data_IF_140774085419
#
_entry.id   IF_140774085419
#
_cell.length_a   1.000
_cell.length_b   1.000
_cell.length_c   1.000
_cell.angle_alpha   90.00
_cell.angle_beta   90.00
_cell.angle_gamma   90.00
#
_symmetry.space_group_name_H-M   'P 1'
#
loop_
_entity.id
_entity.type
_entity.pdbx_description
1 polymer ?
#
# COMPACT_ATOMS: atom_id res chain seq x y z
N UNK A 1 40.57 8.96 -0.80
CA UNK A 1 39.37 9.00 -2.24
C UNK A 1 38.25 8.11 -1.68
N UNK A 2 37.63 8.36 -0.29
CA UNK A 2 36.69 7.42 -0.14
C UNK A 2 35.43 7.45 -1.20
N UNK A 3 35.10 6.53 -1.31
CA UNK A 3 33.77 6.12 -2.76
C UNK A 3 32.93 6.13 -1.68
N UNK A 4 32.18 6.58 -1.75
CA UNK A 4 30.74 6.77 -1.48
C UNK A 4 29.85 5.40 -1.27
N UNK A 5 30.02 4.28 -0.42
CA UNK A 5 29.05 3.26 0.03
C UNK A 5 27.66 3.68 -0.30
N UNK A 6 27.01 3.80 -1.30
CA UNK A 6 25.98 4.43 -1.43
C UNK A 6 25.62 2.73 -2.26
N UNK A 7 24.16 2.58 -1.58
CA UNK A 7 23.94 0.93 -1.17
C UNK A 7 22.22 1.15 -1.77
N UNK A 8 22.45 0.98 -3.28
CA UNK A 8 21.20 1.65 -4.03
C UNK A 8 19.97 1.14 -4.10
N UNK A 9 19.69 -0.27 -2.59
CA UNK A 9 18.88 -0.41 -2.35
C UNK A 9 17.54 0.18 -1.19
N UNK A 10 18.61 0.88 -0.61
CA UNK A 10 17.96 1.38 0.78
C UNK A 10 17.00 2.70 0.46
N UNK A 11 15.82 2.43 0.65
CA UNK A 11 15.06 3.54 0.21
C UNK A 11 15.03 4.65 1.06
N UNK A 12 15.50 5.91 1.00
CA UNK A 12 15.71 7.51 1.65
C UNK A 12 14.34 7.81 2.33
N UNK A 13 14.57 7.17 3.63
CA UNK A 13 14.17 7.56 4.74
C UNK A 13 13.72 9.10 5.04
N UNK A 14 12.69 9.69 4.94
CA UNK A 14 12.71 11.25 5.68
C UNK A 14 12.49 11.39 7.15
N UNK A 15 13.20 11.99 7.69
CA UNK A 15 13.12 12.72 8.87
C UNK A 15 11.96 13.30 9.05
N UNK A 16 10.98 12.93 10.31
CA UNK A 16 9.93 13.81 10.41
C UNK A 16 9.60 13.75 12.45
N UNK A 17 8.48 14.12 12.45
CA UNK A 17 7.89 14.01 14.62
C UNK A 17 6.58 13.63 14.18
N UNK A 18 6.05 13.36 15.02
CA UNK A 18 4.42 12.85 14.90
C UNK A 18 4.02 13.03 16.22
N UNK A 19 2.45 13.54 16.15
CA UNK A 19 1.62 14.59 17.35
C UNK A 19 0.68 13.68 17.33
N UNK A 20 0.28 13.55 18.22
CA UNK A 20 -1.04 12.40 18.10
C UNK A 20 -1.12 11.21 18.44
N UNK A 21 -2.38 10.34 18.74
CA UNK A 21 -3.29 10.47 17.92
C UNK A 21 -3.95 11.51 19.30
N UNK A 22 -4.66 12.35 18.55
CA UNK A 22 -5.63 13.61 19.13
C UNK A 22 -7.28 12.90 18.25
N UNK A 23 -8.26 12.73 19.58
CA UNK A 23 -9.61 11.74 19.48
C UNK A 23 -10.55 13.33 18.99
N UNK A 24 -11.03 13.05 17.98
CA UNK A 24 -12.31 14.31 17.31
C UNK A 24 -13.38 13.69 17.40
N UNK A 25 -13.60 15.11 18.42
CA UNK A 25 -15.14 15.22 18.95
C UNK A 25 -16.05 16.17 18.25
N UNK A 26 -17.14 15.29 17.73
CA UNK A 26 -18.52 15.97 17.24
C UNK A 26 -19.01 16.96 17.88
N UNK A 27 -19.11 17.14 18.76
CA UNK A 27 -19.77 17.71 20.07
C UNK A 27 -18.55 18.29 21.76
N UNK A 28 -17.95 19.59 21.74
CA UNK A 28 -17.69 19.95 22.54
C UNK A 28 -17.53 19.40 24.23
N UNK A 29 -18.96 19.49 24.66
CA UNK A 29 -19.33 19.05 25.89
C UNK A 29 -20.01 17.50 26.10
N UNK A 30 -19.14 16.65 25.35
CA UNK A 30 -19.19 14.90 25.32
C UNK A 30 -17.83 14.29 24.78
N UNK A 31 -17.14 14.20 25.89
CA UNK A 31 -16.05 13.15 25.33
C UNK A 31 -16.79 11.73 24.66
N UNK A 32 -17.33 11.47 24.12
CA UNK A 32 -17.96 10.18 23.89
C UNK A 32 -16.51 9.59 22.63
N UNK A 33 -16.50 8.44 22.66
CA UNK A 33 -15.49 7.63 21.56
C UNK A 33 -16.05 8.23 20.46
N UNK A 34 -15.91 9.06 19.96
CA UNK A 34 -16.28 9.19 18.12
C UNK A 34 -16.14 8.32 17.18
N UNK A 35 -14.83 7.33 17.71
CA UNK A 35 -14.31 6.12 16.54
C UNK A 35 -13.59 7.24 15.74
N UNK A 36 -13.17 8.35 16.14
CA UNK A 36 -12.57 9.14 15.08
C UNK A 36 -11.21 9.79 15.60
N UNK A 37 -9.74 9.66 15.13
CA UNK A 37 -8.90 10.48 15.44
C UNK A 37 -8.27 11.16 14.45
N UNK A 38 -7.09 12.01 14.53
CA UNK A 38 -6.03 12.61 13.91
C UNK A 38 -4.83 12.77 14.32
N UNK A 39 -3.87 11.85 13.62
CA UNK A 39 -2.67 12.63 13.78
C UNK A 39 -1.59 13.19 12.29
N UNK A 40 -0.72 14.03 13.10
CA UNK A 40 -0.16 15.00 12.39
C UNK A 40 1.34 14.54 12.25
N UNK A 41 1.89 14.21 10.82
CA UNK A 41 3.48 14.02 11.18
C UNK A 41 3.76 15.54 10.31
N UNK A 42 4.55 15.53 10.82
CA UNK A 42 5.55 17.00 11.01
C UNK A 42 7.08 16.56 9.73
N UNK A 43 7.10 17.29 8.92
CA UNK A 43 8.79 16.97 8.37
C UNK A 43 9.33 17.85 9.27
N UNK A 44 11.11 17.29 9.20
CA UNK A 44 11.91 18.08 9.58
C UNK A 44 11.90 19.43 8.74
N UNK A 45 11.89 19.25 7.74
CA UNK A 45 12.47 19.75 6.53
C UNK A 45 11.40 20.10 5.31
N UNK A 46 10.81 20.50 4.65
CA UNK A 46 9.47 20.71 3.53
C UNK A 46 10.60 19.75 2.45
N UNK A 47 9.70 18.38 2.20
CA UNK A 47 10.15 17.42 1.10
C UNK A 47 9.20 16.54 0.17
N UNK A 48 10.31 16.32 -0.27
CA UNK A 48 9.65 15.33 -1.31
C UNK A 48 8.76 13.80 -0.35
N UNK A 49 7.61 13.42 -0.74
CA UNK A 49 7.64 12.44 -0.17
C UNK A 49 6.75 11.07 -0.65
N UNK A 50 6.91 10.03 -1.17
CA UNK A 50 6.54 9.04 -2.06
C UNK A 50 5.87 7.60 -1.37
N UNK A 51 5.96 7.56 -0.29
CA UNK A 51 5.16 6.46 0.85
C UNK A 51 5.07 6.88 1.94
N UNK A 52 3.84 6.47 2.81
CA UNK A 52 3.58 6.52 3.86
C UNK A 52 3.23 5.04 4.11
N UNK A 53 4.62 4.25 5.00
CA UNK A 53 4.82 2.93 5.73
C UNK A 53 3.60 3.16 6.93
N UNK A 54 2.75 2.27 7.49
CA UNK A 54 2.57 2.14 8.53
C UNK A 54 2.27 0.03 9.39
N UNK A 55 1.95 -0.21 10.21
CA UNK A 55 1.21 -0.96 11.03
C UNK A 55 0.24 -0.29 11.09
N UNK A 56 -1.21 -1.35 11.00
CA UNK A 56 -2.14 -1.12 11.54
C UNK A 56 -2.82 -1.50 12.37
N UNK A 57 -3.43 -0.75 13.81
CA UNK A 57 -3.53 -1.54 14.67
C UNK A 57 -5.31 -1.07 15.20
N UNK A 58 -6.35 -1.98 14.20
CA UNK A 58 -8.03 -1.90 14.31
C UNK A 58 -8.25 -0.22 13.85
N UNK A 59 -7.27 0.43 13.15
CA UNK A 59 -8.11 1.50 12.25
C UNK A 59 -8.82 0.66 10.80
N UNK A 60 -10.34 1.54 10.57
CA UNK A 60 -10.98 0.55 9.78
C UNK A 60 -10.53 1.19 8.24
N UNK A 61 -10.39 2.37 8.60
CA UNK A 61 -10.04 3.43 7.24
C UNK A 61 -9.32 4.43 7.77
N UNK A 62 -8.36 5.38 7.16
CA UNK A 62 -7.20 6.23 7.11
C UNK A 62 -7.78 7.52 5.81
N UNK A 63 -8.22 8.54 6.12
CA UNK A 63 -7.89 9.88 5.28
C UNK A 63 -6.41 10.82 5.43
N UNK A 64 -6.03 11.12 4.07
CA UNK A 64 -4.73 11.84 4.26
C UNK A 64 -5.37 13.40 3.91
N UNK A 65 -5.08 14.45 4.90
CA UNK A 65 -4.29 16.03 4.32
C UNK A 65 -2.92 15.99 4.55
N UNK A 66 -2.73 17.26 3.95
CA UNK A 66 -1.44 17.35 3.77
C UNK A 66 -1.32 19.04 3.65
N UNK A 67 -0.10 19.86 4.19
CA UNK A 67 0.18 21.14 3.56
C UNK A 67 1.48 21.48 3.18
N UNK A 68 1.29 22.22 2.16
CA UNK A 68 2.82 21.87 1.11
C UNK A 68 3.21 23.46 1.99
N UNK A 69 4.94 23.50 1.65
CA UNK A 69 5.50 24.30 1.83
C UNK A 69 5.85 24.75 0.07
N UNK A 70 5.07 26.50 0.17
CA UNK A 70 5.14 27.03 -0.32
C UNK A 70 4.95 28.81 -0.62
N UNK A 71 5.76 29.21 -0.65
CA UNK A 71 5.95 30.62 -0.54
C UNK A 71 5.21 31.54 -0.28
N UNK A 72 4.23 31.46 -1.30
CA UNK A 72 3.20 32.31 -2.23
C UNK A 72 1.62 31.91 -1.61
N UNK A 73 1.39 30.93 -0.75
CA UNK A 73 0.17 30.33 -0.43
C UNK A 73 0.38 30.51 1.42
N UNK A 74 -0.69 30.54 1.74
CA UNK A 74 -1.02 30.55 3.20
C UNK A 74 -1.27 28.83 3.42
N UNK A 75 -0.59 28.73 4.70
CA UNK A 75 -0.56 27.23 5.28
C UNK A 75 -1.56 26.16 5.16
N UNK A 76 -2.51 26.17 4.34
CA UNK A 76 -3.87 25.31 4.38
C UNK A 76 -3.75 23.66 4.26
N UNK A 77 -4.82 23.48 4.71
CA UNK A 77 -5.07 21.72 4.98
C UNK A 77 -5.55 21.50 3.33
N UNK A 78 -5.07 20.34 2.71
CA UNK A 78 -5.49 20.21 1.00
C UNK A 78 -5.45 18.41 1.18
N UNK A 79 -6.83 17.81 0.62
CA UNK A 79 -6.98 16.62 1.04
C UNK A 79 -6.29 16.20 -0.06
N UNK A 80 -5.54 15.46 0.37
CA UNK A 80 -4.67 14.45 -0.44
C UNK A 80 -5.71 12.96 -0.88
N UNK A 81 -5.44 11.74 0.00
CA UNK A 81 -6.62 10.82 0.01
C UNK A 81 -7.47 10.89 0.91
N UNK A 82 -9.05 11.01 0.14
CA UNK A 82 -9.96 11.15 0.98
C UNK A 82 -10.56 9.77 1.90
N UNK A 83 -9.98 8.98 1.29
CA UNK A 83 -10.64 7.75 2.24
C UNK A 83 -9.46 6.12 1.59
N UNK A 84 -8.74 5.59 2.40
CA UNK A 84 -7.69 4.30 2.53
C UNK A 84 -8.73 3.28 2.76
N UNK A 85 -9.12 1.90 2.88
CA UNK A 85 -9.83 0.86 3.31
C UNK A 85 -8.55 0.13 4.19
N UNK A 86 -8.86 0.06 5.61
CA UNK A 86 -7.66 -0.77 5.86
C UNK A 86 -8.48 -1.99 6.61
N UNK A 87 -9.39 -2.28 7.04
CA UNK A 87 -10.04 -3.30 7.17
C UNK A 87 -11.39 -3.06 6.36
N UNK A 88 -11.55 -4.52 5.61
CA UNK A 88 -12.81 -4.66 5.04
C UNK A 88 -14.00 -4.65 5.49
N UNK A 89 -13.96 -5.50 7.14
CA UNK A 89 -15.09 -5.15 7.46
C UNK A 89 -14.67 -4.91 8.80
N UNK A 90 -14.85 -3.50 9.74
CA UNK A 90 -14.69 -2.69 10.67
C UNK A 90 -15.09 -3.61 11.88
N UNK A 91 -16.02 -4.59 11.59
CA UNK A 91 -16.21 -5.16 12.65
C UNK A 91 -15.30 -6.66 13.06
N UNK A 92 -14.46 -7.05 12.14
CA UNK A 92 -14.13 -8.50 11.93
C UNK A 92 -12.46 -7.98 12.24
N UNK A 93 -11.80 -8.88 12.62
CA UNK A 93 -10.10 -8.52 13.17
C UNK A 93 -9.32 -8.50 12.05
N UNK A 94 -9.60 -8.77 10.52
CA UNK A 94 -9.23 -9.10 9.56
C UNK A 94 -8.57 -7.49 8.91
N UNK A 95 -6.86 -7.96 8.44
CA UNK A 95 -6.65 -7.11 8.64
C UNK A 95 -6.07 -5.53 9.15
N UNK A 96 -6.51 -6.15 10.62
CA UNK A 96 -6.22 -4.40 11.94
C UNK A 96 -5.01 -4.79 12.50
N UNK A 97 -3.87 -5.84 11.73
CA UNK A 97 -2.67 -6.08 12.03
C UNK A 97 -1.73 -5.79 10.99
N UNK A 98 -2.36 -5.63 10.14
CA UNK A 98 -1.61 -5.56 8.54
C UNK A 98 -0.59 -4.32 8.38
N UNK A 99 0.24 -4.87 7.70
CA UNK A 99 1.10 -3.19 7.23
C UNK A 99 0.68 -2.96 5.82
N UNK A 100 0.67 -1.72 5.95
CA UNK A 100 0.02 -0.78 4.33
C UNK A 100 0.71 0.54 4.17
N UNK A 101 1.11 0.15 2.83
CA UNK A 101 1.79 1.45 2.43
C UNK A 101 0.43 2.67 1.90
N UNK A 102 0.66 3.80 1.86
CA UNK A 102 -0.09 4.55 1.24
C UNK A 102 0.59 5.34 0.27
N UNK A 103 0.74 5.32 -1.01
CA UNK A 103 1.71 5.83 -1.95
C UNK A 103 1.05 6.83 -2.72
N UNK A 104 2.38 8.30 -3.37
CA UNK A 104 1.77 9.71 -3.39
C UNK A 104 1.06 9.11 -4.87
N UNK A 105 0.89 8.43 -5.70
CA UNK A 105 0.22 8.17 -6.71
C UNK A 105 -0.89 7.42 -6.48
N UNK A 106 -1.42 7.60 -5.35
CA UNK A 106 -3.09 7.38 -4.57
C UNK A 106 -3.56 8.63 -4.29
N UNK A 107 -2.95 9.49 -4.52
CA UNK A 107 -3.29 11.34 -4.14
C UNK A 107 -3.73 11.76 -5.36
N UNK A 108 -4.57 12.48 -4.75
CA UNK A 108 -4.89 13.66 -5.99
C UNK A 108 -3.86 15.02 -6.19
N UNK A 109 -3.14 14.92 -4.83
CA UNK A 109 -2.43 15.95 -5.11
C UNK A 109 -1.15 15.53 -5.44
N UNK A 110 0.12 16.01 -5.56
CA UNK A 110 1.68 15.97 -5.61
C UNK A 110 1.70 15.60 -4.13
N UNK A 111 3.18 14.95 -3.88
CA UNK A 111 3.31 15.22 -2.13
C UNK A 111 5.05 15.71 -2.53
N UNK A 112 5.62 17.11 -3.61
CA UNK A 112 6.20 17.62 -3.43
C UNK A 112 6.13 18.41 -1.95
N UNK A 113 7.53 19.08 -1.55
CA UNK A 113 7.30 20.16 -0.96
C UNK A 113 6.21 19.88 0.32
N UNK A 114 6.24 18.75 1.19
CA UNK A 114 5.04 18.75 2.10
C UNK A 114 6.07 19.18 3.32
N UNK A 115 5.13 19.56 3.94
CA UNK A 115 5.81 20.34 5.41
C UNK A 115 4.50 19.02 6.48
N UNK A 116 3.47 18.87 6.38
CA UNK A 116 2.45 18.23 7.04
C UNK A 116 1.89 17.59 6.41
N UNK A 117 1.92 15.84 6.82
CA UNK A 117 0.26 15.27 6.95
C UNK A 117 -0.20 15.00 8.10
N UNK A 118 -1.89 15.05 7.97
CA UNK A 118 -2.84 14.71 8.82
C UNK A 118 -3.55 13.64 8.28
N UNK A 119 -3.20 12.41 9.13
CA UNK A 119 -3.98 11.21 8.98
C UNK A 119 -5.30 11.30 9.59
N UNK A 120 -6.49 11.09 9.53
CA UNK A 120 -7.59 11.27 9.90
C UNK A 120 -8.15 9.38 10.26
N UNK A 121 -8.17 8.98 11.18
CA UNK A 121 -8.34 7.49 11.66
C UNK A 121 -9.93 7.56 11.80
N UNK A 122 -10.32 6.37 11.16
CA UNK A 122 -11.71 6.05 11.34
C UNK A 122 -11.76 4.40 11.61
N UNK A 123 -12.69 4.42 12.78
CA UNK A 123 -12.69 3.05 13.82
C UNK A 123 -14.28 3.35 13.61
N UNK A 124 -15.56 3.23 12.89
CA UNK A 124 -17.13 2.95 13.41
C UNK A 124 -17.65 1.57 14.62
N UNK A 125 -16.84 0.54 14.81
CA UNK A 125 -17.20 -0.26 15.42
C UNK A 125 -16.79 -0.17 16.90
N UNK A 126 -18.08 -0.30 17.69
CA UNK A 126 -17.54 0.17 19.11
C UNK A 126 -16.69 -1.16 19.98
N UNK A 127 -16.64 -1.78 19.39
CA UNK A 127 -15.85 -2.96 19.84
C UNK A 127 -14.32 -3.28 20.24
N UNK A 128 -14.10 -2.14 18.94
CA UNK A 128 -12.52 -1.94 18.96
C UNK A 128 -12.16 -0.20 20.03
N UNK A 129 -12.13 -0.98 21.46
CA UNK A 129 -12.31 0.13 22.63
C UNK A 129 -10.59 1.02 22.19
N UNK A 130 -9.87 0.96 21.34
CA UNK A 130 -8.53 1.55 21.24
C UNK A 130 -8.27 1.10 19.65
N UNK A 131 -7.81 2.47 18.75
CA UNK A 131 -7.39 2.17 17.41
C UNK A 131 -6.72 3.19 17.21
N UNK A 132 -5.25 2.66 16.07
CA UNK A 132 -4.06 3.73 15.94
C UNK A 132 -3.23 2.96 15.05
N UNK A 133 -2.25 4.44 14.53
CA UNK A 133 -1.14 3.36 14.07
C UNK A 133 -0.13 3.60 14.39
N UNK A 134 0.34 2.05 14.07
CA UNK A 134 2.12 2.14 14.53
C UNK A 134 3.11 1.83 13.43
N UNK A 135 4.25 2.15 14.28
CA UNK A 135 5.59 1.60 13.28
C UNK A 135 5.45 3.03 11.70
N UNK A 136 5.11 3.94 11.62
CA UNK A 136 4.81 5.08 10.93
C UNK A 136 6.43 5.34 10.26
N UNK A 137 6.91 4.98 9.13
CA UNK A 137 7.93 5.59 8.48
C UNK A 137 7.18 6.13 7.32
N UNK A 138 8.18 7.30 6.43
CA UNK A 138 7.81 8.06 5.78
C UNK A 138 9.26 7.95 4.70
N UNK A 139 8.99 7.43 3.32
CA UNK A 139 9.89 7.06 2.11
C UNK A 139 10.17 8.33 0.92
N UNK A 140 10.99 9.10 0.79
CA UNK A 140 11.26 9.59 -0.57
C UNK A 140 11.26 9.14 -1.42
N UNK A 141 11.42 7.91 -1.75
CA UNK A 141 11.48 7.28 -2.66
C UNK A 141 10.62 6.30 -2.64
N UNK A 142 10.00 5.63 -3.71
CA UNK A 142 9.92 4.04 -3.99
C UNK A 142 10.54 3.24 -4.14
N UNK A 143 10.43 1.91 -3.26
CA UNK A 143 11.28 0.88 -3.84
C UNK A 143 11.58 0.82 -5.42
N UNK A 144 12.77 1.18 -5.90
CA UNK A 144 13.14 0.44 -7.06
C UNK A 144 13.40 -1.08 -7.00
N UNK A 145 12.93 -1.76 -7.77
CA UNK A 145 13.14 -3.03 -8.43
C UNK A 145 14.06 -2.52 -9.40
N UNK A 146 15.48 -2.36 -9.02
CA UNK A 146 16.82 -2.11 -10.11
C UNK A 146 16.14 -2.88 -11.73
N UNK A 147 15.94 -1.81 -12.42
CA UNK A 147 15.93 -1.56 -13.94
C UNK A 147 16.86 -0.34 -13.81
N UNK A 148 18.06 -0.15 -14.04
CA UNK A 148 19.11 0.68 -14.67
C UNK A 148 20.44 -0.05 -14.94
N UNK A 149 20.24 -0.30 -16.09
CA UNK A 149 21.55 -0.72 -17.00
C UNK A 149 22.47 -0.06 -16.90
N UNK A 150 23.51 -0.49 -15.60
CA UNK A 150 24.73 0.11 -15.80
C UNK A 150 25.54 -0.74 -15.11
N UNK A 151 25.98 -1.85 -15.32
CA UNK A 151 27.24 -2.55 -15.39
C UNK A 151 27.63 -3.42 -16.11
N UNK A 152 28.74 -3.84 -17.45
CA UNK A 152 28.92 -5.12 -18.02
C UNK A 152 29.62 -5.84 -17.00
N UNK A 153 28.92 -6.82 -16.73
CA UNK A 153 29.10 -8.21 -16.76
C UNK A 153 28.34 -9.52 -15.76
N UNK A 154 27.33 -9.46 -15.93
CA UNK A 154 26.15 -10.69 -15.13
C UNK A 154 25.64 -11.00 -16.73
N UNK A 155 24.84 -12.54 -17.03
CA UNK A 155 24.38 -12.31 -18.28
C UNK A 155 22.58 -11.98 -18.03
N UNK A 156 22.48 -10.81 -19.20
CA UNK A 156 21.43 -10.03 -19.50
C UNK A 156 20.32 -11.06 -20.00
N UNK A 157 20.68 -12.64 -20.21
CA UNK A 157 19.96 -13.44 -20.60
C UNK A 157 19.02 -14.09 -19.76
N UNK A 158 19.42 -13.92 -18.30
CA UNK A 158 18.36 -15.27 -17.31
C UNK A 158 17.38 -13.39 -17.14
N UNK A 159 17.49 -12.15 -16.83
CA UNK A 159 16.50 -11.13 -16.71
C UNK A 159 15.61 -10.93 -17.68
N UNK A 160 15.87 -11.03 -19.13
CA UNK A 160 15.04 -10.40 -20.53
C UNK A 160 14.26 -12.17 -20.17
N UNK A 161 14.12 -13.38 -19.81
CA UNK A 161 14.06 -14.19 -19.46
C UNK A 161 12.69 -14.57 -18.99
N UNK A 162 12.97 -14.19 -17.36
CA UNK A 162 11.97 -13.82 -16.47
C UNK A 162 11.40 -13.02 -16.55
N UNK A 163 11.61 -11.45 -17.15
CA UNK A 163 10.26 -10.09 -17.80
C UNK A 163 9.54 -11.21 -18.79
N UNK A 164 9.99 -11.69 -20.24
CA UNK A 164 9.23 -12.65 -21.04
C UNK A 164 8.33 -13.34 -20.45
N UNK A 165 8.79 -14.03 -19.46
CA UNK A 165 7.90 -15.26 -18.83
C UNK A 165 6.40 -14.16 -18.30
N UNK A 166 7.03 -13.05 -17.74
CA UNK A 166 6.15 -12.19 -16.82
C UNK A 166 5.04 -11.96 -18.04
N UNK A 167 5.39 -11.37 -19.09
CA UNK A 167 4.89 -10.25 -20.44
C UNK A 167 3.98 -11.67 -20.67
N UNK A 168 4.40 -12.76 -21.18
CA UNK A 168 3.42 -14.08 -21.37
C UNK A 168 2.55 -14.54 -20.98
N UNK A 169 2.60 -14.79 -19.59
CA UNK A 169 2.09 -14.81 -18.29
C UNK A 169 0.74 -13.87 -17.72
N UNK A 170 0.97 -12.92 -18.27
CA UNK A 170 -0.17 -11.55 -18.01
C UNK A 170 -1.05 -11.56 -19.38
N UNK A 171 -0.03 -11.90 -20.35
CA UNK A 171 -0.55 -11.50 -21.26
C UNK A 171 -1.95 -13.10 -21.99
N UNK A 172 -1.42 -14.38 -21.64
CA UNK A 172 -2.71 -14.97 -21.36
C UNK A 172 -3.58 -14.86 -20.06
N UNK A 173 -3.44 -14.27 -19.10
CA UNK A 173 -4.35 -13.83 -18.43
C UNK A 173 -5.44 -13.37 -19.02
N UNK A 174 -4.58 -11.98 -19.62
CA UNK A 174 -6.33 -11.06 -20.12
C UNK A 174 -6.50 -11.63 -20.91
N UNK A 175 -5.67 -12.57 -21.57
CA UNK A 175 -6.77 -13.01 -23.09
C UNK A 175 -7.54 -14.45 -22.42
N UNK A 176 -7.62 -14.74 -21.16
CA UNK A 176 -8.39 -16.00 -20.61
C UNK A 176 -9.76 -15.56 -21.13
N UNK A 177 -10.77 -15.72 -21.94
CA UNK A 177 -12.34 -15.54 -21.81
C UNK A 177 -12.50 -16.79 -21.47
N UNK A 178 -12.83 -16.97 -19.98
CA UNK A 178 -14.00 -18.31 -19.64
C UNK A 178 -14.73 -18.03 -20.93
N UNK A 179 -14.82 -19.63 -21.37
CA UNK A 179 -15.86 -20.30 -21.81
C UNK A 179 -17.05 -20.57 -20.59
N UNK A 180 -18.11 -19.86 -20.45
CA UNK A 180 -18.70 -20.33 -19.89
C UNK A 180 -19.81 -21.19 -21.16
N UNK A 181 -19.67 -22.07 -20.65
CA UNK A 181 -20.63 -23.41 -21.72
C UNK A 181 -21.61 -23.40 -20.19
N UNK A 182 -23.01 -22.74 -20.86
CA UNK A 182 -24.16 -22.92 -20.07
C UNK A 182 -24.25 -24.43 -20.60
N UNK A 183 -24.50 -25.11 -19.23
CA UNK A 183 -25.35 -26.15 -19.42
C UNK A 183 -26.81 -26.56 -18.46
N UNK A 184 -27.86 -26.76 -19.16
CA UNK A 184 -29.09 -26.61 -18.62
C UNK A 184 -29.64 -28.12 -18.71
N UNK A 185 -29.79 -28.14 -17.33
CA UNK A 185 -30.77 -29.81 -17.39
C UNK A 185 -30.71 -30.91 -17.70
N UNK A 186 -30.23 -31.80 -16.89
CA UNK A 186 -30.68 -33.35 -16.56
C UNK A 186 -30.27 -34.40 -16.57
N UNK A 187 -30.39 -35.83 -15.48
CA UNK A 187 -30.30 -36.85 -15.56
C UNK A 187 -29.41 -37.85 -14.87
N UNK A 188 -29.61 -38.57 -14.24
CA UNK A 188 -28.32 -39.25 -13.04
C UNK A 188 -28.01 -40.54 -13.94
N UNK A 189 -27.22 -41.78 -13.56
CA UNK A 189 -25.73 -40.96 -13.11
C UNK A 189 -25.12 -42.58 -13.62
N UNK A 190 -23.69 -42.66 -14.80
CA UNK A 190 -22.76 -43.56 -14.55
C UNK A 190 -21.55 -42.99 -15.23
N UNK A 191 -20.68 -42.73 -14.61
CA UNK A 191 -19.20 -43.51 -15.65
C UNK A 191 -17.65 -42.30 -14.17
N UNK A 192 -17.12 -43.55 -14.18
CA UNK A 192 -15.98 -43.13 -13.04
C UNK A 192 -15.23 -41.85 -14.12
N UNK A 193 -15.76 -40.53 -13.77
CA UNK A 193 -14.68 -39.48 -13.88
C UNK A 193 -12.97 -39.53 -13.32
N UNK A 194 -12.02 -40.21 -13.85
CA UNK A 194 -10.82 -39.85 -13.47
C UNK A 194 -10.95 -38.21 -13.55
N UNK A 195 -10.43 -37.52 -12.43
CA UNK A 195 -10.58 -36.19 -12.13
C UNK A 195 -8.86 -36.40 -12.76
N UNK A 196 -8.89 -35.94 -13.94
CA UNK A 196 -7.65 -35.78 -14.66
C UNK A 196 -7.46 -33.70 -13.96
N UNK A 197 -7.00 -33.39 -13.06
CA UNK A 197 -6.26 -32.30 -12.53
C UNK A 197 -5.65 -31.47 -13.62
N UNK A 198 -6.12 -30.85 -14.61
CA UNK A 198 -5.80 -29.70 -15.50
C UNK A 198 -5.52 -28.59 -14.38
N UNK A 199 -4.24 -28.56 -14.07
CA UNK A 199 -3.45 -28.38 -13.40
C UNK A 199 -3.69 -26.59 -13.98
N UNK A 200 -4.34 -25.74 -13.07
CA UNK A 200 -4.16 -23.84 -13.81
C UNK A 200 -2.78 -23.99 -14.02
N UNK A 201 -2.67 -23.61 -14.72
CA UNK A 201 -0.94 -22.90 -15.82
C UNK A 201 -0.24 -21.86 -14.74
N UNK A 202 0.60 -22.26 -13.26
CA UNK A 202 1.39 -21.48 -12.92
C UNK A 202 2.51 -22.17 -13.14
N UNK A 203 3.55 -22.62 -13.85
CA UNK A 203 4.74 -23.18 -13.44
C UNK A 203 5.86 -22.44 -12.69
N UNK A 204 5.70 -23.28 -11.43
CA UNK A 204 6.37 -22.80 -10.32
C UNK A 204 8.20 -23.31 -10.73
N UNK A 205 9.09 -22.41 -11.24
CA UNK A 205 10.40 -22.37 -11.56
C UNK A 205 11.04 -22.65 -10.21
N UNK A 206 11.79 -22.86 -9.78
CA UNK A 206 12.67 -23.19 -8.40
C UNK A 206 14.00 -22.89 -8.66
N UNK A 207 14.21 -21.46 -8.19
CA UNK A 207 15.60 -21.06 -8.59
C UNK A 207 16.52 -21.49 -7.94
N UNK A 208 17.62 -22.13 -8.54
CA UNK A 208 18.95 -22.18 -7.67
C UNK A 208 19.49 -21.45 -6.83
N UNK A 209 19.27 -22.04 -5.77
CA UNK A 209 20.02 -21.15 -4.68
C UNK A 209 21.44 -20.88 -5.14
N UNK A 210 21.96 -19.88 -5.04
CA UNK A 210 23.70 -19.34 -5.44
C UNK A 210 23.92 -19.50 -3.63
#
# INVERSE_FOLDING_TARGET
>A
MEVPNDNPLCRESVAFTVKGPVPIFLQEHQASKTGCSSIDIILTTPGRVREILFRNYYVANVGVLLIKGNDNKPYQWQPAIQKKILMPDAHLENCSQDVFSILATESVIDWNYVLMFRLILRQPSQMWGTFKLEEINLYADLPRFNLTPSLPSAPQCEYSRMLELIRKQTMAALMYSSNMETCSNSTTPTAIHKYEKQACGYEIVKLSQI
#
